data_IF_716753284122
#
_entry.id   IF_716753284122
#
_cell.length_a   1.000
_cell.length_b   1.000
_cell.length_c   1.000
_cell.angle_alpha   90.00
_cell.angle_beta   90.00
_cell.angle_gamma   90.00
#
_symmetry.space_group_name_H-M   'P 1'
#
loop_
_entity.id
_entity.type
_entity.pdbx_description
1 polymer ?
#
# COMPACT_ATOMS: atom_id res chain seq x y z
N UNK A 1 5.88 -8.75 -8.05
CA UNK A 1 5.04 -9.04 -9.11
C UNK A 1 5.35 -8.17 -10.57
N UNK A 2 4.83 -8.98 -11.48
CA UNK A 2 4.95 -8.87 -13.46
C UNK A 2 4.07 -7.67 -13.30
N UNK A 3 3.61 -6.64 -13.43
CA UNK A 3 2.73 -5.74 -14.27
C UNK A 3 2.56 -5.25 -15.76
N UNK A 4 1.72 -5.11 -16.21
CA UNK A 4 1.65 -4.55 -18.03
C UNK A 4 0.39 -4.04 -17.86
N UNK A 5 -0.19 -2.76 -19.18
CA UNK A 5 -1.02 -2.46 -19.46
C UNK A 5 -1.28 -2.26 -20.87
N UNK A 6 -2.63 -2.36 -21.52
CA UNK A 6 -2.66 -1.09 -22.83
C UNK A 6 -2.64 0.31 -22.33
N UNK A 7 -1.87 1.01 -23.42
CA UNK A 7 -1.96 2.77 -23.06
C UNK A 7 -3.53 2.88 -23.19
N UNK A 8 -4.70 1.97 -23.82
CA UNK A 8 -5.67 2.44 -24.07
C UNK A 8 -6.53 2.35 -23.01
N UNK A 9 -5.92 1.35 -22.06
CA UNK A 9 -6.88 1.27 -20.89
C UNK A 9 -7.05 1.21 -19.75
N UNK A 10 -7.53 1.07 -18.86
CA UNK A 10 -7.74 1.71 -17.52
C UNK A 10 -7.63 0.72 -16.53
N UNK A 11 -7.01 -0.67 -16.89
CA UNK A 11 -6.72 -1.37 -15.69
C UNK A 11 -5.41 -1.86 -15.87
N UNK A 12 -4.73 -2.81 -15.06
CA UNK A 12 -2.95 -3.34 -15.04
C UNK A 12 -3.75 -4.59 -14.71
N UNK A 13 -2.34 -5.47 -15.57
CA UNK A 13 -3.08 -6.85 -15.61
C UNK A 13 -1.40 -7.31 -14.12
N UNK A 14 -1.84 -7.78 -13.22
CA UNK A 14 -0.45 -8.37 -12.21
C UNK A 14 -0.43 -9.52 -12.12
N UNK A 15 0.82 -10.10 -12.43
CA UNK A 15 1.30 -11.84 -12.80
C UNK A 15 2.24 -11.74 -11.50
N UNK A 16 2.02 -13.09 -10.84
CA UNK A 16 3.19 -13.26 -9.42
C UNK A 16 4.29 -14.21 -10.68
N UNK A 17 5.59 -13.43 -10.33
CA UNK A 17 6.77 -13.69 -10.69
C UNK A 17 7.15 -15.66 -10.03
N UNK A 18 7.65 -15.98 -11.64
CA UNK A 18 7.97 -17.38 -11.26
C UNK A 18 9.22 -17.51 -10.05
N UNK A 19 10.21 -16.20 -10.25
CA UNK A 19 11.24 -15.86 -9.00
C UNK A 19 11.40 -14.63 -8.17
N UNK A 20 11.03 -14.64 -6.99
CA UNK A 20 11.20 -13.23 -6.40
C UNK A 20 12.77 -12.94 -6.32
N UNK A 21 13.37 -11.16 -6.39
CA UNK A 21 14.29 -10.70 -6.78
C UNK A 21 14.98 -11.01 -4.87
N UNK A 22 16.06 -11.24 -4.72
CA UNK A 22 16.32 -11.23 -3.57
C UNK A 22 16.08 -9.69 -3.04
N UNK A 23 16.19 -9.56 -1.43
CA UNK A 23 16.41 -10.59 -0.52
C UNK A 23 14.48 -11.21 -0.07
N UNK A 24 13.52 -10.92 -1.31
CA UNK A 24 12.15 -11.30 -0.72
C UNK A 24 12.29 -12.78 -0.81
N UNK A 25 11.90 -13.21 0.44
CA UNK A 25 11.58 -14.91 0.67
C UNK A 25 10.53 -15.29 0.52
N UNK A 26 9.35 -14.64 0.07
CA UNK A 26 7.74 -14.80 0.05
C UNK A 26 7.69 -15.61 -0.73
N UNK A 27 6.75 -16.72 -1.04
CA UNK A 27 6.65 -17.53 -1.82
C UNK A 27 5.55 -17.42 -2.94
N UNK A 28 4.47 -17.92 -3.90
CA UNK A 28 3.88 -17.46 -4.78
C UNK A 28 2.53 -17.77 -3.73
N UNK A 29 2.64 -18.49 -3.19
CA UNK A 29 1.23 -19.03 -2.07
C UNK A 29 1.01 -17.83 -0.71
N UNK A 30 1.98 -17.29 -0.60
CA UNK A 30 1.94 -16.36 0.37
C UNK A 30 1.51 -15.35 -0.46
N UNK A 31 2.06 -14.69 -1.56
CA UNK A 31 1.51 -13.41 -2.04
C UNK A 31 0.00 -13.49 -2.68
N UNK A 32 -0.71 -14.78 -2.84
CA UNK A 32 -2.19 -15.53 -3.49
C UNK A 32 -2.84 -15.21 -2.06
N UNK A 33 -2.47 -15.83 -0.75
CA UNK A 33 -2.74 -15.76 0.97
C UNK A 33 -2.83 -14.02 1.12
N UNK A 34 -2.43 -13.11 0.54
CA UNK A 34 -2.52 -11.69 1.20
C UNK A 34 -3.17 -10.99 -0.02
N UNK A 35 -3.29 -11.67 -1.72
CA UNK A 35 -4.08 -10.96 -2.37
C UNK A 35 -6.08 -11.69 -1.99
N UNK A 36 -5.99 -12.78 -1.66
CA UNK A 36 -7.53 -13.05 -1.24
C UNK A 36 -7.77 -12.36 0.41
N UNK A 37 -6.85 -12.44 1.31
CA UNK A 37 -6.83 -11.22 2.53
C UNK A 37 -7.48 -10.33 2.18
N UNK A 38 -6.93 -9.42 0.81
CA UNK A 38 -7.62 -8.04 0.94
C UNK A 38 -9.04 -8.37 -0.15
N UNK A 39 -9.47 -9.29 -0.25
CA UNK A 39 -10.79 -9.52 -0.79
C UNK A 39 -11.50 -10.04 0.02
N UNK A 40 -11.54 -10.35 1.07
CA UNK A 40 -12.09 -10.38 2.24
C UNK A 40 -12.17 -9.59 3.10
N UNK A 41 -11.32 -8.48 3.56
CA UNK A 41 -11.31 -7.68 4.37
C UNK A 41 -11.92 -6.16 3.80
N UNK A 42 -12.14 -5.63 5.13
CA UNK A 42 -12.52 -4.34 4.85
C UNK A 42 -11.27 -3.55 4.03
N UNK A 43 -11.68 -2.60 3.02
CA UNK A 43 -10.90 -2.16 2.26
C UNK A 43 -10.31 -0.67 2.75
N UNK A 44 -11.45 -0.10 3.54
CA UNK A 44 -11.41 1.42 4.21
C UNK A 44 -11.50 2.37 2.82
N UNK A 45 -11.95 1.56 1.61
CA UNK A 45 -11.96 2.79 0.80
C UNK A 45 -10.29 3.29 0.13
N UNK A 46 -9.48 2.35 0.39
CA UNK A 46 -8.06 2.63 0.61
C UNK A 46 -7.16 1.24 -0.03
N UNK A 47 -7.65 0.14 -0.01
CA UNK A 47 -7.37 -0.70 -0.64
C UNK A 47 -7.81 -1.11 -2.48
N UNK A 48 -6.89 -1.26 -3.32
CA UNK A 48 -7.45 -1.45 -4.72
C UNK A 48 -8.30 -2.51 -4.99
N UNK A 49 -9.32 -2.65 -5.86
CA UNK A 49 -10.02 -4.16 -5.90
C UNK A 49 -9.09 -5.17 -7.11
N UNK A 50 -8.73 -5.76 -6.30
CA UNK A 50 -7.64 -6.69 -7.79
C UNK A 50 -8.92 -8.14 -7.71
N UNK A 51 -9.39 -8.16 -9.02
CA UNK A 51 -10.21 -9.51 -9.52
C UNK A 51 -9.06 -9.90 -10.25
N UNK A 52 -9.43 -11.99 -9.83
CA UNK A 52 -8.84 -12.65 -10.50
C UNK A 52 -8.83 -13.47 -11.61
N UNK A 53 -8.17 -13.46 -12.25
CA UNK A 53 -8.62 -14.44 -13.84
C UNK A 53 -7.86 -15.63 -13.83
N UNK A 54 -8.40 -16.52 -14.23
CA UNK A 54 -7.70 -17.87 -14.76
C UNK A 54 -8.05 -18.19 -15.74
N UNK A 55 -7.04 -18.33 -16.90
CA UNK A 55 -6.64 -18.79 -18.21
C UNK A 55 -7.46 -17.96 -19.23
N UNK A 56 -6.56 -16.55 -18.99
CA UNK A 56 -6.81 -15.48 -19.54
C UNK A 56 -6.21 -15.72 -21.24
N UNK A 57 -7.02 -15.82 -22.39
CA UNK A 57 -6.20 -15.69 -23.51
C UNK A 57 -6.28 -14.65 -24.38
N UNK A 58 -5.24 -13.49 -24.69
CA UNK A 58 -4.86 -12.68 -25.39
C UNK A 58 -4.24 -13.39 -26.30
N UNK A 59 -4.32 -12.34 -28.03
CA UNK A 59 -3.97 -12.30 -29.33
C UNK A 59 -2.53 -11.93 -28.95
N UNK A 60 -1.71 -13.01 -29.61
CA UNK A 60 -0.40 -12.84 -29.74
C UNK A 60 0.36 -11.37 -30.27
N UNK A 61 -0.77 -10.76 -31.25
CA UNK A 61 -0.33 -9.44 -32.17
C UNK A 61 -0.38 -8.52 -30.70
N UNK A 62 -1.12 -8.41 -29.76
CA UNK A 62 -1.42 -7.46 -28.74
C UNK A 62 -0.62 -6.94 -27.89
N UNK A 63 0.54 -8.41 -28.29
CA UNK A 63 2.00 -7.90 -26.84
C UNK A 63 3.10 -6.93 -27.70
N UNK A 64 3.05 -6.22 -27.13
CA UNK A 64 5.21 -5.73 -27.44
C UNK A 64 5.83 -7.02 -27.26
N UNK A 65 6.74 -7.14 -28.35
CA UNK A 65 8.17 -8.13 -28.26
C UNK A 65 8.82 -8.12 -27.44
N UNK A 66 9.18 -7.16 -26.99
CA UNK A 66 10.01 -7.22 -25.93
C UNK A 66 9.39 -7.03 -24.47
N UNK A 67 8.18 -7.20 -24.26
CA UNK A 67 7.04 -7.88 -23.48
C UNK A 67 7.11 -8.83 -23.12
N UNK A 68 6.92 -9.60 -24.49
CA UNK A 68 5.98 -10.93 -24.10
C UNK A 68 7.76 -11.64 -24.13
N UNK A 69 8.73 -11.49 -24.49
CA UNK A 69 9.70 -12.12 -24.17
C UNK A 69 10.14 -12.14 -22.28
N UNK A 70 9.67 -10.91 -22.21
CA UNK A 70 10.32 -11.00 -20.26
C UNK A 70 9.30 -11.60 -19.64
N UNK A 71 7.50 -11.85 -20.19
CA UNK A 71 7.00 -12.79 -19.60
C UNK A 71 7.10 -14.46 -19.74
N UNK A 72 7.88 -14.43 -20.62
CA UNK A 72 8.08 -16.31 -21.51
C UNK A 72 9.32 -16.62 -20.50
N UNK A 73 10.26 -15.35 -19.95
CA UNK A 73 11.57 -15.74 -19.56
C UNK A 73 10.92 -15.86 -17.73
N UNK A 74 9.83 -14.67 -17.40
CA UNK A 74 10.47 -14.51 -15.90
C UNK A 74 8.91 -15.12 -15.18
N UNK A 75 7.88 -15.01 -15.94
CA UNK A 75 6.81 -15.90 -15.64
C UNK A 75 6.42 -17.26 -16.29
N UNK A 76 7.25 -17.59 -16.92
CA UNK A 76 7.12 -19.14 -17.55
C UNK A 76 5.94 -20.28 -17.29
N UNK A 77 6.15 -20.41 -16.15
CA UNK A 77 4.91 -21.11 -15.36
C UNK A 77 3.43 -20.63 -15.21
N UNK A 78 3.45 -19.28 -15.64
CA UNK A 78 2.02 -18.81 -15.52
C UNK A 78 1.82 -18.57 -16.89
N UNK A 79 2.82 -18.06 -17.99
CA UNK A 79 2.46 -17.69 -19.26
C UNK A 79 3.04 -18.34 -20.03
N UNK A 80 2.16 -19.22 -21.61
CA UNK A 80 2.54 -20.04 -22.87
C UNK A 80 2.21 -19.48 -23.69
N UNK A 81 3.00 -19.68 -24.93
CA UNK A 81 1.89 -19.71 -26.09
C UNK A 81 1.36 -20.72 -26.34
N UNK A 82 -0.40 -20.47 -26.79
CA UNK A 82 -0.85 -21.73 -27.55
C UNK A 82 -1.42 -20.89 -29.30
N UNK A 83 -0.50 -21.27 -30.10
CA UNK A 83 -1.11 -21.15 -31.93
C UNK A 83 -0.85 -19.08 -31.36
N UNK A 84 -1.52 -18.59 -31.66
CA UNK A 84 -1.77 -17.25 -32.08
C UNK A 84 -1.94 -16.37 -30.90
N UNK A 85 -2.51 -17.45 -29.32
CA UNK A 85 -2.65 -16.55 -28.22
C UNK A 85 -1.53 -16.97 -27.29
N UNK A 86 -1.26 -15.85 -25.76
CA UNK A 86 -0.64 -15.97 -25.31
C UNK A 86 -1.93 -16.28 -24.14
N UNK A 87 -1.94 -17.07 -23.26
CA UNK A 87 -2.27 -18.29 -22.59
C UNK A 87 -1.87 -17.57 -21.04
N UNK A 88 -2.48 -16.79 -19.95
CA UNK A 88 -1.88 -16.45 -19.19
C UNK A 88 -2.96 -17.44 -17.71
N UNK A 89 -2.60 -18.40 -17.16
CA UNK A 89 -3.02 -19.53 -16.20
C UNK A 89 -3.70 -18.47 -15.23
N UNK A 90 -3.36 -17.78 -14.44
CA UNK A 90 -3.46 -16.63 -13.46
C UNK A 90 -2.99 -15.41 -13.72
N UNK A 91 -4.08 -14.57 -13.28
CA UNK A 91 -3.68 -12.99 -13.45
C UNK A 91 -4.16 -12.26 -12.92
N UNK A 92 -4.20 -10.93 -11.73
CA UNK A 92 -4.82 -10.20 -11.22
C UNK A 92 -5.22 -9.02 -11.79
N UNK A 93 -6.43 -8.48 -12.08
CA UNK A 93 -7.01 -7.49 -12.95
C UNK A 93 -7.14 -6.37 -11.89
N UNK A 94 -6.64 -5.11 -11.93
CA UNK A 94 -6.70 -4.35 -11.16
C UNK A 94 -7.12 -2.77 -11.65
N UNK A 95 -7.48 -1.97 -11.15
CA UNK A 95 -7.63 -0.89 -11.90
C UNK A 95 -6.04 0.31 -11.77
N UNK A 96 -6.06 0.75 -13.49
CA UNK A 96 -4.84 1.37 -13.38
C UNK A 96 -5.16 2.90 -12.62
N UNK A 97 -4.15 3.08 -11.60
CA UNK A 97 -4.01 3.99 -10.57
C UNK A 97 -2.40 4.92 -10.96
N UNK A 98 -2.78 6.21 -10.97
CA UNK A 98 -1.51 6.94 -11.22
C UNK A 98 -0.07 6.53 -9.74
N UNK A 99 0.87 5.99 -10.21
CA UNK A 99 1.81 5.46 -8.55
C UNK A 99 2.04 7.02 -8.23
N UNK A 100 2.03 7.24 -6.70
CA UNK A 100 2.26 8.37 -6.03
C UNK A 100 3.35 8.67 -6.10
N UNK A 101 4.74 7.88 -6.26
CA UNK A 101 6.13 8.77 -6.52
C UNK A 101 6.03 9.78 -7.56
N UNK A 102 4.89 8.81 -8.78
CA UNK A 102 4.85 9.48 -9.88
C UNK A 102 4.05 10.99 -9.91
N UNK A 103 3.17 11.06 -8.92
CA UNK A 103 2.05 11.82 -9.48
C UNK A 103 3.22 12.94 -8.55
N UNK A 104 3.76 12.78 -7.50
CA UNK A 104 4.35 14.05 -6.42
C UNK A 104 5.45 14.44 -7.05
N UNK A 105 5.87 13.83 -8.18
CA UNK A 105 7.21 14.86 -9.19
C UNK A 105 6.88 15.48 -10.09
N UNK A 106 5.23 15.26 -10.85
CA UNK A 106 4.61 16.38 -12.09
C UNK A 106 3.44 16.82 -11.47
N UNK A 107 3.18 16.91 -10.18
CA UNK A 107 1.79 18.07 -10.03
C UNK A 107 2.50 18.77 -9.46
N UNK A 108 1.50 20.09 -9.52
CA UNK A 108 1.74 21.37 -8.84
C UNK A 108 1.80 21.34 -7.44
N UNK A 109 2.17 22.30 -6.61
CA UNK A 109 2.28 22.66 -5.09
C UNK A 109 1.11 22.01 -4.38
N UNK A 110 0.17 22.50 -4.61
CA UNK A 110 -1.30 22.68 -4.28
C UNK A 110 -1.74 20.96 -3.89
N UNK A 111 -1.57 20.35 -5.44
CA UNK A 111 -2.29 18.84 -5.84
C UNK A 111 -1.32 17.84 -4.77
N UNK A 112 0.50 18.43 -4.73
CA UNK A 112 1.42 17.33 -4.23
C UNK A 112 0.63 17.61 -2.56
N UNK A 113 0.83 18.59 -1.96
CA UNK A 113 0.35 18.70 -0.50
C UNK A 113 -1.51 18.11 -0.15
N UNK A 114 -1.74 18.20 -1.00
CA UNK A 114 -3.05 17.49 -1.21
C UNK A 114 -2.98 15.67 -1.16
N UNK A 115 -2.20 15.31 -2.03
CA UNK A 115 -2.21 13.81 -1.99
C UNK A 115 -0.89 13.41 -1.11
N UNK A 116 0.02 14.13 -0.74
CA UNK A 116 0.60 13.88 1.16
C UNK A 116 -0.10 13.90 1.89
N UNK A 117 -1.19 15.13 2.12
CA UNK A 117 -2.00 14.46 3.59
C UNK A 117 -3.15 13.07 3.37
N UNK A 118 -3.72 13.19 2.13
CA UNK A 118 -4.31 11.77 2.37
C UNK A 118 -3.69 10.84 2.10
N UNK A 119 -2.35 11.01 1.96
CA UNK A 119 -1.00 9.29 1.89
C UNK A 119 -1.35 9.03 3.47
N UNK A 120 -0.77 10.40 4.26
CA UNK A 120 -0.86 10.06 5.37
C UNK A 120 -2.08 9.73 6.12
N UNK A 121 -3.59 9.61 5.86
CA UNK A 121 -4.85 9.51 5.93
C UNK A 121 -4.85 8.11 5.54
N UNK A 122 -4.66 8.04 4.47
CA UNK A 122 -4.25 6.56 4.05
C UNK A 122 -3.89 5.53 5.15
N UNK A 123 -2.92 6.08 5.60
CA UNK A 123 -2.44 4.48 6.45
C UNK A 123 -2.73 4.55 7.88
N UNK A 124 -3.31 5.87 8.29
CA UNK A 124 -4.30 5.62 9.38
C UNK A 124 -5.62 4.99 9.05
N UNK A 125 -6.01 4.84 8.29
CA UNK A 125 -7.18 4.19 7.47
C UNK A 125 -6.93 2.74 7.70
N UNK A 126 -5.84 2.36 7.28
CA UNK A 126 -6.00 1.12 6.75
C UNK A 126 -5.34 0.43 8.13
N UNK A 127 -4.49 1.29 9.19
CA UNK A 127 -4.26 0.83 10.46
C UNK A 127 -5.72 0.73 11.15
N UNK A 128 -6.47 1.35 11.00
CA UNK A 128 -7.79 1.68 11.58
C UNK A 128 -9.02 0.21 11.39
N UNK A 129 -8.15 -0.09 10.02
CA UNK A 129 -8.73 -1.54 9.37
C UNK A 129 -8.22 -3.02 9.51
N UNK A 130 -7.25 -2.59 10.88
CA UNK A 130 -6.15 -3.84 11.13
C UNK A 130 -5.42 -4.29 9.90
N UNK A 131 -4.93 -3.68 8.88
CA UNK A 131 -4.14 -3.55 8.06
C UNK A 131 -3.22 -3.12 8.15
N UNK A 132 -1.67 -3.90 7.94
CA UNK A 132 -0.49 -2.79 7.73
C UNK A 132 0.06 -3.54 6.67
N UNK A 133 0.36 -2.37 5.78
CA UNK A 133 0.98 -2.36 4.33
C UNK A 133 2.12 -3.00 4.20
N UNK A 134 2.82 -3.36 5.43
CA UNK A 134 4.58 -3.78 5.04
C UNK A 134 5.39 -2.06 4.37
N UNK A 135 5.34 -2.06 3.20
CA UNK A 135 6.23 -1.07 2.80
C UNK A 135 5.85 0.17 2.16
N UNK A 136 5.70 1.18 3.31
CA UNK A 136 5.07 2.43 2.85
C UNK A 136 5.78 3.37 2.09
N UNK A 137 6.49 2.69 0.88
CA UNK A 137 7.21 3.46 -0.19
C UNK A 137 6.26 3.98 -1.32
N UNK A 138 5.68 5.66 -1.51
CA UNK A 138 4.93 6.09 -2.22
C UNK A 138 4.59 5.05 -3.90
N UNK A 139 5.89 4.34 -3.86
CA UNK A 139 5.90 3.34 -5.20
C UNK A 139 4.47 2.56 -4.92
N UNK A 140 3.98 1.96 -3.75
CA UNK A 140 3.20 1.09 -3.77
C UNK A 140 1.93 1.75 -3.52
N UNK A 141 1.82 3.40 -3.67
CA UNK A 141 0.30 3.75 -3.26
C UNK A 141 0.06 4.51 -4.95
N UNK A 142 -0.97 4.65 -5.12
CA UNK A 142 -1.52 5.41 -5.87
C UNK A 142 -2.11 6.86 -5.92
N UNK A 143 -2.88 7.69 -6.66
CA UNK A 143 -3.38 8.74 -6.85
C UNK A 143 -4.46 8.19 -7.53
N UNK A 144 -5.89 8.46 -7.57
CA UNK A 144 -6.97 8.01 -8.27
C UNK A 144 -7.20 9.54 -8.78
N UNK A 145 -8.09 9.46 -9.74
CA UNK A 145 -8.58 10.21 -10.59
C UNK A 145 -9.21 11.62 -9.59
N UNK A 146 -9.65 11.08 -8.17
CA UNK A 146 -10.11 12.31 -7.13
C UNK A 146 -9.17 12.78 -6.07
N UNK A 147 -7.91 12.27 -6.53
CA UNK A 147 -7.17 12.58 -5.53
C UNK A 147 -7.18 12.03 -4.45
N UNK A 148 -7.86 10.90 -4.32
CA UNK A 148 -7.63 9.70 -3.15
C UNK A 148 -6.13 8.90 -3.04
N UNK A 149 -5.33 8.64 -2.26
CA UNK A 149 -4.30 7.74 -2.11
C UNK A 149 -5.23 6.20 -2.10
N UNK A 150 -4.63 5.47 -2.41
CA UNK A 150 -4.84 3.83 -2.36
C UNK A 150 -3.57 3.15 -2.46
N UNK A 151 -3.43 2.63 -1.79
CA UNK A 151 -2.97 1.22 -1.66
C UNK A 151 -2.77 0.14 -2.46
N UNK A 152 -1.72 -0.38 -3.51
CA UNK A 152 -1.91 -1.81 -4.34
C UNK A 152 -0.63 -2.66 -4.52
N UNK A 153 0.10 -2.66 -3.60
CA UNK A 153 1.32 -3.64 -3.48
C UNK A 153 0.90 -4.66 -2.53
N UNK A 154 0.22 -5.66 -2.51
CA UNK A 154 -0.04 -6.37 -1.39
C UNK A 154 0.85 -7.52 -0.81
N UNK A 155 2.42 -7.41 -1.85
CA UNK A 155 3.32 -8.74 -1.38
C UNK A 155 3.71 -8.68 0.08
N UNK A 156 3.43 -7.41 0.78
CA UNK A 156 4.32 -7.46 2.57
C UNK A 156 2.97 -7.26 3.41
N UNK A 157 1.93 -7.14 3.03
CA UNK A 157 0.86 -6.96 3.54
C UNK A 157 0.23 -7.77 4.64
N UNK A 158 -0.26 -7.23 5.81
CA UNK A 158 -0.23 -7.94 6.76
C UNK A 158 -1.20 -7.44 7.95
N UNK A 159 -1.88 -7.93 8.65
CA UNK A 159 -2.92 -7.87 9.90
C UNK A 159 -1.88 -6.63 10.27
N UNK A 160 -2.06 -5.42 11.18
CA UNK A 160 -1.75 -4.38 11.95
C UNK A 160 -1.96 -5.41 13.68
N UNK A 161 -2.54 -6.41 13.75
CA UNK A 161 -2.48 -7.03 14.88
C UNK A 161 -1.03 -8.05 14.99
N UNK A 162 -0.91 -8.78 14.37
CA UNK A 162 0.77 -9.84 14.26
C UNK A 162 1.69 -8.41 14.15
N UNK A 163 1.73 -7.08 13.96
CA UNK A 163 3.30 -6.42 14.25
C UNK A 163 3.47 -6.64 15.50
N UNK A 164 4.73 -6.32 15.64
CA UNK A 164 5.48 -5.82 16.73
C UNK A 164 5.76 -4.42 16.47
N UNK A 165 5.10 -3.30 16.73
CA UNK A 165 5.71 -2.16 17.07
C UNK A 165 6.78 -1.93 18.17
N UNK A 166 8.00 -1.03 17.67
CA UNK A 166 9.33 -1.16 18.62
C UNK A 166 9.75 0.09 18.70
N UNK A 167 9.85 0.60 19.98
CA UNK A 167 11.08 1.99 20.33
C UNK A 167 12.47 1.43 19.39
N UNK A 168 12.83 2.71 18.49
CA UNK A 168 14.39 2.38 17.91
C UNK A 168 15.04 2.48 19.29
N UNK A 169 15.86 1.56 19.95
CA UNK A 169 16.79 1.96 20.51
C UNK A 169 17.71 2.81 20.14
N UNK A 170 18.34 3.90 21.47
CA UNK A 170 19.11 4.68 21.41
C UNK A 170 20.13 4.55 21.47
N UNK A 171 21.46 4.86 20.38
CA UNK A 171 22.85 4.60 21.10
C UNK A 171 23.37 5.23 22.22
N UNK A 172 23.85 4.31 23.16
CA UNK A 172 24.69 5.16 24.23
C UNK A 172 26.00 4.64 24.53
N UNK A 173 26.69 4.31 23.11
CA UNK A 173 28.31 4.05 23.34
C UNK A 173 28.45 4.61 21.49
N UNK A 174 29.36 4.98 21.09
CA UNK A 174 30.20 5.73 20.14
C UNK A 174 30.16 4.41 18.87
N UNK A 175 30.49 3.23 20.04
CA UNK A 175 30.58 1.32 18.96
C UNK A 175 29.09 1.54 18.35
N UNK A 176 28.26 1.78 19.46
CA UNK A 176 26.55 1.64 18.99
C UNK A 176 26.17 2.56 17.74
N UNK A 177 27.20 3.58 17.80
CA UNK A 177 26.53 4.87 16.61
C UNK A 177 27.20 4.21 15.40
N UNK A 178 28.28 3.98 15.74
CA UNK A 178 28.95 3.52 14.05
C UNK A 178 28.88 2.38 13.58
N UNK A 179 28.17 1.58 14.16
CA UNK A 179 27.81 -0.16 14.12
C UNK A 179 27.03 -0.45 12.28
N UNK A 180 27.80 -1.02 11.30
CA UNK A 180 27.05 -1.23 9.86
C UNK A 180 25.70 -1.89 10.07
N UNK A 181 25.63 -2.81 11.27
CA UNK A 181 24.25 -3.17 11.28
C UNK A 181 23.95 -3.23 12.79
N UNK A 182 22.61 -3.12 12.81
CA UNK A 182 22.07 -2.61 14.20
C UNK A 182 22.27 -3.62 14.94
N UNK A 183 23.23 -2.66 16.27
CA UNK A 183 23.22 -3.77 17.74
C UNK A 183 22.53 -4.48 18.80
N UNK A 184 21.40 -4.24 18.00
CA UNK A 184 20.50 -4.45 19.14
C UNK A 184 18.97 -5.74 17.72
N UNK A 185 19.19 -6.71 19.02
CA UNK A 185 17.78 -8.03 18.03
C UNK A 185 16.32 -7.31 17.15
N UNK A 186 16.39 -8.11 16.35
CA UNK A 186 15.46 -7.65 15.23
C UNK A 186 14.59 -8.51 14.81
N UNK A 187 13.37 -8.93 15.17
CA UNK A 187 12.55 -9.88 14.98
C UNK A 187 11.65 -10.10 13.66
N UNK A 188 11.42 -11.13 13.11
CA UNK A 188 10.66 -10.99 11.26
C UNK A 188 9.10 -9.75 11.28
N UNK A 189 8.64 -9.62 12.63
CA UNK A 189 7.61 -8.84 12.92
C UNK A 189 8.01 -7.53 13.58
N UNK A 190 9.33 -7.22 14.00
CA UNK A 190 9.33 -5.65 14.15
C UNK A 190 9.37 -5.11 13.47
N UNK A 191 8.97 -3.82 14.25
CA UNK A 191 8.88 -2.53 12.97
C UNK A 191 9.29 -1.32 13.68
N UNK A 192 10.13 -0.40 13.22
CA UNK A 192 10.38 0.93 13.60
C UNK A 192 9.64 1.92 13.35
N UNK A 193 8.42 2.53 13.37
CA UNK A 193 7.96 3.94 12.82
C UNK A 193 8.85 4.97 12.76
N UNK A 194 9.94 4.89 13.75
CA UNK A 194 10.93 6.05 13.33
C UNK A 194 11.77 5.81 12.45
N UNK A 195 12.24 4.80 11.98
CA UNK A 195 12.82 4.54 10.43
C UNK A 195 12.32 5.04 9.32
N UNK A 196 10.59 5.63 9.47
CA UNK A 196 9.95 5.23 7.63
C UNK A 196 10.23 6.63 7.36
N UNK A 197 10.45 7.92 7.85
CA UNK A 197 11.07 8.87 7.36
C UNK A 197 12.21 9.25 6.68
N UNK A 198 13.09 8.11 6.47
CA UNK A 198 14.04 7.91 6.22
C UNK A 198 14.21 7.32 5.33
N UNK A 199 13.27 6.49 4.53
CA UNK A 199 12.78 6.20 3.19
C UNK A 199 12.11 6.66 2.14
N UNK A 200 11.21 7.13 2.76
CA UNK A 200 10.16 8.10 1.98
C UNK A 200 10.40 9.31 0.83
N UNK A 201 11.64 9.51 0.99
CA UNK A 201 12.71 10.68 0.06
C UNK A 201 11.10 11.38 -0.58
N UNK A 202 10.35 11.87 0.28
CA UNK A 202 9.61 13.14 -0.20
C UNK A 202 9.93 14.59 -1.13
N UNK A 203 9.54 14.81 -1.55
CA UNK A 203 9.65 16.77 -2.19
C UNK A 203 9.22 17.59 -1.26
N UNK A 204 9.96 18.63 -0.40
CA UNK A 204 9.62 19.59 0.75
C UNK A 204 8.56 19.74 1.25
N UNK A 205 7.45 20.05 0.40
CA UNK A 205 5.84 20.60 0.35
C UNK A 205 5.21 19.11 0.50
N UNK A 206 5.57 18.04 0.13
CA UNK A 206 4.67 16.65 0.56
C UNK A 206 5.00 16.43 1.69
N UNK A 207 6.61 16.46 2.36
CA UNK A 207 7.25 16.51 3.65
C UNK A 207 6.53 17.03 4.37
N UNK A 208 6.42 18.44 4.59
CA UNK A 208 6.07 19.60 5.57
C UNK A 208 4.48 19.30 5.37
N UNK A 209 3.81 19.17 4.30
CA UNK A 209 2.05 18.58 4.52
C UNK A 209 2.03 17.57 5.29
N UNK A 210 2.46 16.54 5.23
CA UNK A 210 2.65 14.99 5.59
C UNK A 210 2.93 15.40 7.66
N UNK A 211 3.84 15.94 7.93
CA UNK A 211 4.20 15.94 9.12
C UNK A 211 3.19 16.86 9.57
N UNK A 212 2.98 18.08 9.15
CA UNK A 212 1.91 18.55 9.90
C UNK A 212 0.68 18.07 10.32
N UNK A 213 -0.06 16.92 9.88
CA UNK A 213 -0.90 17.08 10.13
C UNK A 213 -0.81 14.78 10.33
N UNK A 214 0.16 14.53 10.10
CA UNK A 214 0.56 12.96 10.24
C UNK A 214 1.66 12.98 10.80
N UNK A 215 2.07 13.00 11.61
CA UNK A 215 3.72 12.72 12.18
C UNK A 215 3.78 12.06 13.50
N UNK A 216 2.44 11.31 13.55
CA UNK A 216 1.88 10.36 14.62
C UNK A 216 2.10 9.17 14.00
N UNK A 217 1.92 8.78 12.27
CA UNK A 217 2.33 7.85 12.10
C UNK A 217 3.73 7.31 12.30
N UNK A 218 5.00 8.16 12.34
CA UNK A 218 5.89 7.94 12.43
C UNK A 218 6.62 7.15 13.66
N UNK A 219 5.46 7.52 14.65
CA UNK A 219 5.62 7.05 16.00
C UNK A 219 5.09 5.90 16.72
N UNK A 220 5.60 4.64 17.69
CA UNK A 220 5.54 3.61 17.52
C UNK A 220 3.78 3.61 18.75
N UNK A 221 4.00 4.39 19.29
CA UNK A 221 2.49 4.78 20.42
C UNK A 221 1.52 4.88 19.45
N UNK A 222 1.42 5.24 18.18
CA UNK A 222 0.61 5.53 17.17
C UNK A 222 -0.32 3.72 16.98
N UNK A 223 0.48 3.35 16.82
CA UNK A 223 0.47 2.07 16.04
C UNK A 223 0.18 1.13 17.06
N UNK A 224 0.61 0.84 18.33
CA UNK A 224 0.34 0.42 19.58
C UNK A 224 -0.95 0.62 19.96
N UNK A 225 -1.61 2.24 20.04
CA UNK A 225 -2.81 2.58 20.86
C UNK A 225 -3.66 2.15 19.69
N UNK A 226 -3.50 2.24 18.20
CA UNK A 226 -4.47 1.38 17.23
C UNK A 226 -4.33 -0.72 17.94
N UNK A 227 -3.31 -1.05 17.75
CA UNK A 227 -3.78 -2.47 18.19
C UNK A 227 -4.12 -2.61 19.18
N UNK A 228 -4.37 -1.27 20.31
CA UNK A 228 -4.88 -1.85 21.65
C UNK A 228 -6.70 -1.67 21.59
N UNK A 229 -7.00 -0.49 20.49
CA UNK A 229 -8.24 -0.55 20.05
C UNK A 229 -8.95 -2.15 19.35
N UNK A 230 -8.53 -2.25 18.60
CA UNK A 230 -8.88 -3.45 17.65
C UNK A 230 -8.69 -4.66 18.52
N UNK A 231 -7.93 -4.75 19.19
CA UNK A 231 -7.46 -5.80 20.70
C UNK A 231 -9.00 -6.09 21.33
N UNK A 232 -9.20 -4.79 21.84
CA UNK A 232 -10.47 -4.38 22.48
C UNK A 232 -11.53 -4.38 21.64
N UNK A 233 -11.93 -5.17 20.49
CA UNK A 233 -12.67 -5.13 19.97
C UNK A 233 -13.66 -4.11 19.54
N UNK A 234 -13.29 -2.59 19.32
CA UNK A 234 -13.23 -1.78 19.23
C UNK A 234 -13.53 -1.57 17.24
N UNK A 235 -14.59 -0.77 16.93
CA UNK A 235 -14.36 -0.82 15.38
C UNK A 235 -14.08 1.07 14.97
N UNK A 236 -12.84 1.08 14.62
CA UNK A 236 -12.29 2.26 14.58
C UNK A 236 -13.37 2.82 13.29
N UNK A 237 -13.50 4.35 13.36
CA UNK A 237 -14.44 4.50 11.90
C UNK A 237 -13.98 5.38 11.21
N UNK A 238 -13.85 4.88 9.86
CA UNK A 238 -12.92 5.41 8.50
C UNK A 238 -14.44 6.03 7.75
N UNK A 239 -13.44 7.16 7.26
CA UNK A 239 -15.21 7.81 6.76
C UNK A 239 -14.59 8.33 5.20
N UNK A 240 -15.62 8.17 4.58
CA UNK A 240 -15.35 7.91 2.78
C UNK A 240 -15.73 9.49 2.17
N UNK A 241 -15.41 10.55 3.48
CA UNK A 241 -15.20 11.94 3.17
C UNK A 241 -14.59 12.64 3.53
N UNK A 242 -14.14 14.03 3.62
CA UNK A 242 -13.22 15.14 4.46
C UNK A 242 -13.67 15.65 5.54
N UNK A 243 -13.37 15.93 7.31
CA UNK A 243 -13.37 16.57 8.22
C UNK A 243 -14.61 17.27 7.64
N UNK A 244 -14.00 18.21 6.89
CA UNK A 244 -14.89 19.19 6.61
C UNK A 244 -16.12 19.67 6.24
N UNK A 245 -16.93 18.23 5.55
CA UNK A 245 -18.23 18.14 5.00
C UNK A 245 -18.91 17.10 6.07
N UNK A 246 -18.39 16.66 7.72
CA UNK A 246 -19.00 15.98 8.54
C UNK A 246 -20.10 17.14 9.17
N UNK A 247 -21.06 16.95 8.84
CA UNK A 247 -22.67 17.86 9.64
C UNK A 247 -22.30 17.58 11.41
N UNK A 248 -21.65 18.78 12.01
CA UNK A 248 -21.85 19.19 13.40
C UNK A 248 -22.86 18.79 13.52
N UNK A 249 -23.44 18.27 15.13
CA UNK A 249 -24.43 17.56 16.00
C UNK A 249 -25.17 19.04 16.38
N UNK A 250 -24.88 19.89 15.89
CA UNK A 250 -25.72 21.46 16.94
C UNK A 250 -26.74 21.33 15.84
N UNK A 251 -27.61 20.44 15.57
CA UNK A 251 -28.98 20.93 15.39
C UNK A 251 -29.93 19.88 16.04
N UNK A 252 -29.66 19.33 17.02
CA UNK A 252 -30.05 18.22 18.21
C UNK A 252 -30.95 19.31 19.20
N UNK A 253 -30.58 20.83 19.24
CA UNK A 253 -31.30 21.28 20.29
C UNK A 253 -32.47 22.42 20.08
N UNK A 254 -33.18 22.59 18.61
CA UNK A 254 -34.58 22.89 18.42
C UNK A 254 -35.60 21.67 17.85
N UNK A 255 -36.07 21.29 19.01
CA UNK A 255 -36.79 20.22 19.40
C UNK A 255 -37.61 20.90 20.82
N UNK A 256 -37.61 21.93 21.51
CA UNK A 256 -37.72 22.00 23.10
C UNK A 256 -38.62 23.62 22.70
N UNK A 257 -40.05 23.05 21.77
CA UNK A 257 -40.64 24.48 22.04
C UNK A 257 -42.50 23.83 22.82
N UNK A 258 -42.34 24.40 23.39
CA UNK A 258 -43.71 24.14 24.48
C UNK A 258 -44.03 25.49 24.83
#
# INVERSE_FOLDING_TARGET
MFVFTLPSYDVVFKLIKDRFDYPKENTRADVMRRYRLVFEHDRAGRLVEAHEFEHLRIPRDRFDPALLADLLRDASSTVRLNDEDVVIAHTYVERRIRPLNLFLFEANEAAIAAAARDYGQSIKDLAASNIFPGDLLTKNFGVTRHGRVVFYDYDELCFLTDCSFRDLPQATTPEQEMAAEPWFSVRENDIFPEEFPQFLRLPDVACSSLLERHADVFRPEFWRGMQKKLRAGEIPEVFPYKAERRLSSSLASVAGCT
#
